data_IF_972754654633
#
_entry.id   IF_972754654633
#
_cell.length_a   1.000
_cell.length_b   1.000
_cell.length_c   1.000
_cell.angle_alpha   90.00
_cell.angle_beta   90.00
_cell.angle_gamma   90.00
#
_symmetry.space_group_name_H-M   'P 1'
#
loop_
_entity.id
_entity.type
_entity.pdbx_description
1 polymer ?
#
# COMPACT_ATOMS: atom_id res chain seq x y z
N UNK A 1 56.47 0.15 -11.08
CA UNK A 1 54.70 -0.61 -11.63
C UNK A 1 54.48 -0.76 -9.91
N UNK A 2 55.18 -0.40 -8.38
CA UNK A 2 54.42 -0.98 -7.15
C UNK A 2 53.89 -0.05 -6.28
N UNK A 3 54.14 1.63 -6.73
CA UNK A 3 53.39 2.86 -5.77
C UNK A 3 51.87 2.66 -6.03
N UNK A 4 51.43 2.30 -6.71
CA UNK A 4 50.02 2.56 -7.21
C UNK A 4 49.08 1.13 -6.62
N UNK A 5 49.80 0.41 -6.62
CA UNK A 5 48.63 -1.06 -5.61
C UNK A 5 48.79 -0.90 -4.30
N UNK A 6 49.90 -0.46 -3.64
CA UNK A 6 49.72 0.32 -2.28
C UNK A 6 48.96 1.28 -1.65
N UNK A 7 48.65 2.13 -3.10
CA UNK A 7 47.77 3.17 -2.92
C UNK A 7 46.50 2.66 -2.62
N UNK A 8 46.19 2.00 -3.85
CA UNK A 8 44.55 1.56 -4.24
C UNK A 8 44.14 0.27 -3.00
N UNK A 9 45.44 -0.57 -2.50
CA UNK A 9 45.02 -1.10 -1.19
C UNK A 9 45.01 -0.21 0.01
N UNK A 10 45.49 0.80 0.16
CA UNK A 10 45.17 2.00 1.66
C UNK A 10 43.85 2.06 1.43
N UNK A 11 43.13 2.80 -0.04
CA UNK A 11 41.66 3.33 -0.33
C UNK A 11 41.27 2.23 -0.19
N UNK A 12 41.33 1.57 -0.70
CA UNK A 12 40.04 -0.28 -0.34
C UNK A 12 40.28 -0.32 1.29
N UNK A 13 40.99 -0.38 1.94
CA UNK A 13 40.92 -0.62 3.63
C UNK A 13 40.37 0.59 4.51
N UNK A 14 40.84 1.75 3.75
CA UNK A 14 39.70 3.15 4.09
C UNK A 14 38.32 2.88 4.21
N UNK A 15 38.17 2.53 2.65
CA UNK A 15 36.54 2.83 2.33
C UNK A 15 36.16 1.28 3.29
N UNK A 16 36.52 0.34 3.10
CA UNK A 16 35.93 -1.26 4.50
C UNK A 16 36.06 -1.04 5.61
N UNK A 17 37.15 0.06 6.63
CA UNK A 17 36.79 0.81 7.37
C UNK A 17 36.01 2.08 7.47
N UNK A 18 35.34 2.49 6.28
CA UNK A 18 34.28 3.54 6.86
C UNK A 18 33.01 2.67 6.59
N UNK A 19 33.28 1.72 5.76
CA UNK A 19 31.89 0.61 5.47
C UNK A 19 31.33 -0.08 6.62
N UNK A 20 32.34 -0.52 7.61
CA UNK A 20 32.42 -1.06 8.62
C UNK A 20 32.07 -0.51 9.94
N UNK A 21 32.55 0.88 9.80
CA UNK A 21 31.74 2.23 10.65
C UNK A 21 30.89 2.46 11.23
N UNK A 22 29.94 2.51 9.78
CA UNK A 22 28.64 3.53 9.41
C UNK A 22 27.82 1.69 9.79
N UNK A 23 27.82 1.15 10.64
CA UNK A 23 26.54 0.48 11.55
C UNK A 23 27.08 0.42 12.88
N UNK A 24 26.61 1.83 13.39
CA UNK A 24 26.96 2.48 14.56
C UNK A 24 25.40 2.06 14.99
N UNK A 25 24.86 1.13 15.73
CA UNK A 25 24.14 1.05 16.35
C UNK A 25 23.52 2.45 16.67
N UNK A 26 22.07 2.71 16.45
CA UNK A 26 21.40 3.49 16.80
C UNK A 26 20.96 3.69 18.30
N UNK A 27 20.76 4.56 18.47
CA UNK A 27 20.14 4.81 19.82
C UNK A 27 18.72 4.91 19.93
N UNK A 28 18.23 3.69 21.24
CA UNK A 28 17.41 3.04 20.69
C UNK A 28 16.36 3.44 22.03
N UNK A 29 16.34 4.64 21.95
CA UNK A 29 15.38 5.35 23.15
C UNK A 29 14.05 5.09 22.97
N UNK A 30 13.37 5.49 21.71
CA UNK A 30 12.12 5.58 21.22
C UNK A 30 11.87 3.93 21.67
N UNK A 31 12.42 2.75 20.93
CA UNK A 31 11.99 1.31 21.33
C UNK A 31 12.50 0.72 22.65
N UNK A 32 12.93 1.34 23.63
CA UNK A 32 13.20 1.16 24.87
C UNK A 32 11.67 1.91 25.31
N UNK A 33 11.16 2.53 25.37
CA UNK A 33 9.88 3.70 25.54
C UNK A 33 9.04 3.02 24.91
N UNK A 34 8.79 2.04 24.08
CA UNK A 34 7.78 1.60 23.44
C UNK A 34 7.35 0.86 24.23
N UNK A 35 8.69 -0.17 24.42
CA UNK A 35 8.60 -1.83 25.28
C UNK A 35 7.76 -1.14 26.98
N UNK A 36 8.37 -0.16 27.57
CA UNK A 36 7.86 0.55 29.15
C UNK A 36 6.10 0.71 28.29
N UNK A 37 5.73 1.06 27.79
CA UNK A 37 4.62 1.75 27.48
C UNK A 37 3.33 0.16 27.17
N UNK A 38 4.02 -0.02 26.47
CA UNK A 38 3.49 -1.33 26.28
C UNK A 38 3.06 -2.51 27.24
N UNK A 39 4.49 -2.68 28.00
CA UNK A 39 4.01 -3.34 29.19
C UNK A 39 3.65 -2.66 30.45
N UNK A 40 3.27 -1.54 30.58
CA UNK A 40 2.20 -0.71 31.58
C UNK A 40 0.59 -0.96 31.23
N UNK A 41 0.87 -0.22 29.98
CA UNK A 41 -0.40 -0.39 29.27
C UNK A 41 -1.17 -2.34 29.24
N UNK A 42 -0.99 -2.87 28.63
CA UNK A 42 -0.88 -4.46 28.25
C UNK A 42 -1.23 -5.08 29.08
N UNK A 43 -0.25 -4.61 30.52
CA UNK A 43 -0.29 -5.77 31.49
C UNK A 43 -1.65 -4.96 32.73
N UNK A 44 -2.31 -4.11 32.41
CA UNK A 44 -2.88 -3.95 33.09
C UNK A 44 -2.30 -3.26 34.48
N UNK A 45 -1.33 -2.89 34.48
CA UNK A 45 -0.36 -2.39 35.35
C UNK A 45 -1.05 -0.94 36.11
N UNK A 46 -1.22 -1.00 37.52
CA UNK A 46 -1.53 0.33 37.84
C UNK A 46 0.01 0.80 38.84
N UNK A 47 0.02 2.04 38.10
CA UNK A 47 1.12 2.99 38.49
C UNK A 47 1.05 2.99 39.90
N UNK A 48 2.06 2.64 40.88
CA UNK A 48 1.99 2.91 42.21
C UNK A 48 2.97 1.93 42.91
N UNK A 49 3.42 1.67 44.26
CA UNK A 49 4.01 1.27 45.01
C UNK A 49 3.73 -0.24 44.83
N UNK A 50 3.76 -0.98 44.12
CA UNK A 50 3.62 -2.98 43.42
C UNK A 50 4.48 -3.37 42.92
N UNK A 51 4.74 -5.12 43.38
CA UNK A 51 6.00 -4.96 42.52
C UNK A 51 5.78 -5.13 40.94
N UNK A 52 4.67 -5.85 40.22
CA UNK A 52 4.52 -5.38 39.09
C UNK A 52 4.82 -3.77 38.47
N UNK A 53 4.57 -2.67 38.96
CA UNK A 53 5.25 -1.59 38.30
C UNK A 53 6.51 -1.51 38.60
N UNK A 54 7.38 -2.03 39.46
CA UNK A 54 8.77 -1.45 40.03
C UNK A 54 9.37 -2.51 39.08
N UNK A 55 8.57 -3.88 38.42
CA UNK A 55 9.67 -4.88 37.28
C UNK A 55 9.31 -3.86 35.55
N UNK A 56 8.82 -3.46 35.95
CA UNK A 56 8.86 -2.40 34.32
C UNK A 56 9.87 -1.64 34.45
N UNK A 57 9.83 -0.56 35.82
CA UNK A 57 10.72 0.89 35.56
C UNK A 57 11.94 0.15 35.69
N UNK A 58 12.46 -1.00 36.51
CA UNK A 58 13.69 -1.75 36.31
C UNK A 58 14.13 -2.34 34.93
N UNK A 59 13.05 -2.52 33.95
CA UNK A 59 13.25 -3.25 32.93
C UNK A 59 13.52 -2.34 31.88
N UNK A 60 12.97 -0.87 32.22
CA UNK A 60 13.32 0.10 31.33
C UNK A 60 14.39 1.02 31.81
N UNK A 61 14.95 0.95 32.76
CA UNK A 61 15.88 1.06 33.13
C UNK A 61 17.18 0.43 32.26
N UNK A 62 17.11 -0.68 32.31
CA UNK A 62 18.11 -2.12 31.58
C UNK A 62 18.06 -1.53 30.62
N UNK A 63 17.24 -1.63 29.86
CA UNK A 63 16.59 -1.28 27.97
C UNK A 63 17.60 -0.12 27.63
N UNK A 64 17.44 0.74 29.03
CA UNK A 64 18.15 1.96 28.39
C UNK A 64 20.18 2.24 28.90
N UNK A 65 20.14 1.35 29.80
CA UNK A 65 21.46 1.39 29.82
C UNK A 65 22.31 0.47 29.21
N UNK A 66 21.54 -0.74 28.35
CA UNK A 66 22.42 -1.50 27.22
C UNK A 66 22.85 -0.56 26.07
N UNK A 67 21.87 0.59 25.75
CA UNK A 67 22.07 1.65 24.68
C UNK A 67 23.29 2.65 25.36
N UNK A 68 23.51 2.87 26.17
CA UNK A 68 24.27 4.18 26.63
C UNK A 68 25.44 4.71 25.58
N UNK A 69 26.06 3.44 25.41
CA UNK A 69 27.43 3.79 24.13
C UNK A 69 26.88 4.80 22.85
N UNK A 70 26.09 4.17 22.75
CA UNK A 70 25.57 4.94 21.24
C UNK A 70 24.43 5.96 21.50
N UNK A 71 23.64 6.71 22.64
CA UNK A 71 22.93 7.59 23.13
C UNK A 71 23.59 8.69 24.14
N UNK A 72 25.23 8.45 23.97
CA UNK A 72 25.61 9.58 25.11
C UNK A 72 25.58 10.94 24.85
N UNK A 73 25.19 11.35 22.99
CA UNK A 73 25.04 12.88 22.85
C UNK A 73 22.86 13.10 23.04
N UNK A 74 22.10 12.41 23.48
CA UNK A 74 20.63 12.12 23.32
C UNK A 74 20.33 12.92 24.34
N UNK A 75 19.21 14.00 24.58
CA UNK A 75 18.90 14.71 25.72
C UNK A 75 17.57 14.02 26.00
N UNK A 76 16.94 13.11 25.09
CA UNK A 76 15.72 12.68 25.99
C UNK A 76 16.40 11.11 26.63
N UNK A 77 17.27 10.07 26.42
CA UNK A 77 17.82 9.28 26.94
C UNK A 77 18.12 9.62 28.21
N UNK A 78 18.88 11.22 28.36
CA UNK A 78 19.48 11.13 29.99
C UNK A 78 18.31 12.00 30.73
N UNK A 79 16.73 12.57 29.97
CA UNK A 79 16.05 12.69 30.77
C UNK A 79 15.57 11.63 31.65
N UNK A 80 14.76 10.80 30.52
CA UNK A 80 14.42 9.27 30.89
C UNK A 80 14.85 8.80 31.74
N UNK A 81 16.52 8.50 31.76
CA UNK A 81 17.22 7.98 32.80
C UNK A 81 17.18 7.87 33.80
N UNK A 82 17.11 9.92 34.53
CA UNK A 82 16.63 10.83 35.48
C UNK A 82 15.52 10.33 36.16
N UNK A 83 14.43 10.23 35.18
CA UNK A 83 12.99 10.74 36.03
C UNK A 83 13.01 8.95 36.35
N UNK A 84 13.42 7.96 35.74
CA UNK A 84 12.78 6.83 36.09
C UNK A 84 13.94 6.13 37.39
N UNK A 85 14.80 6.74 37.57
CA UNK A 85 15.28 6.54 39.04
C UNK A 85 15.14 7.43 40.22
N UNK A 86 14.53 8.36 39.59
CA UNK A 86 13.41 9.34 40.53
C UNK A 86 12.45 8.90 40.79
N UNK A 87 11.46 8.13 39.50
CA UNK A 87 10.33 7.11 39.92
C UNK A 87 10.44 6.28 40.60
N UNK A 88 11.76 5.58 40.86
CA UNK A 88 12.01 3.95 41.40
C UNK A 88 12.00 3.89 42.59
N UNK A 89 12.86 5.13 42.81
CA UNK A 89 12.99 5.73 44.74
C UNK A 89 11.19 6.22 45.00
N UNK A 90 10.74 6.91 44.51
CA UNK A 90 9.46 6.99 44.53
C UNK A 90 8.22 6.50 45.34
N UNK A 91 8.42 5.51 44.20
CA UNK A 91 7.33 4.06 44.47
C UNK A 91 8.13 3.19 45.06
N UNK A 92 9.27 3.10 46.29
CA UNK A 92 10.09 2.72 46.84
C UNK A 92 9.92 1.14 46.25
N UNK A 93 10.89 1.21 45.26
CA UNK A 93 10.80 0.12 44.55
C UNK A 93 11.85 -1.12 44.45
N UNK A 94 12.67 -0.55 46.25
CA UNK A 94 13.58 -1.36 46.87
C UNK A 94 12.87 -2.09 47.75
N UNK A 95 11.40 -2.12 48.44
CA UNK A 95 10.91 -2.88 49.20
C UNK A 95 10.36 -4.37 47.88
N UNK A 96 10.63 -4.26 46.83
CA UNK A 96 10.20 -5.46 46.25
C UNK A 96 11.57 -5.91 45.16
N UNK A 97 12.11 -6.71 45.85
CA UNK A 97 13.66 -7.16 45.65
C UNK A 97 13.85 -8.24 44.45
N UNK A 98 12.62 -9.07 44.17
CA UNK A 98 12.37 -9.79 43.12
C UNK A 98 12.45 -8.66 41.62
N UNK A 99 11.79 -7.69 42.21
CA UNK A 99 11.09 -6.83 41.00
C UNK A 99 12.44 -6.32 40.61
N UNK A 100 13.43 -6.42 41.44
CA UNK A 100 15.01 -5.27 41.03
C UNK A 100 15.70 -6.23 40.15
N UNK A 101 15.70 -7.35 39.61
CA UNK A 101 16.25 -8.24 38.22
C UNK A 101 15.80 -7.72 37.06
N UNK A 102 16.22 -7.64 36.12
CA UNK A 102 16.02 -7.34 34.69
C UNK A 102 14.81 -8.56 34.44
N UNK A 103 14.02 -8.86 34.44
CA UNK A 103 13.10 -9.82 33.85
C UNK A 103 13.38 -10.63 32.00
N UNK A 104 13.73 -11.26 32.34
CA UNK A 104 13.73 -12.14 31.10
C UNK A 104 12.83 -12.44 29.91
N UNK A 105 11.77 -11.67 30.64
CA UNK A 105 10.07 -11.95 30.08
C UNK A 105 10.48 -11.11 28.44
N UNK A 106 10.34 -12.04 27.82
CA UNK A 106 9.92 -12.14 25.80
C UNK A 106 8.11 -12.18 26.37
N UNK A 107 7.50 -11.45 26.12
CA UNK A 107 5.84 -11.75 25.40
C UNK A 107 6.18 -12.75 25.02
N UNK A 108 5.13 -14.19 25.55
CA UNK A 108 5.51 -15.51 24.95
C UNK A 108 4.26 -15.42 23.99
N UNK A 109 4.07 -15.13 22.85
CA UNK A 109 3.21 -14.91 21.72
C UNK A 109 2.66 -13.77 21.36
N UNK A 110 1.74 -13.43 20.51
CA UNK A 110 0.88 -12.51 19.55
C UNK A 110 0.57 -11.28 20.38
N UNK A 111 1.01 -10.42 20.24
CA UNK A 111 0.62 -9.03 21.41
C UNK A 111 -0.35 -8.53 20.18
N UNK A 112 -2.00 -7.95 20.24
CA UNK A 112 -3.04 -6.96 19.77
C UNK A 112 -2.98 -5.90 20.26
N UNK A 113 -3.24 -4.65 19.80
CA UNK A 113 -3.15 -3.14 19.68
C UNK A 113 -4.72 -3.00 20.38
N UNK A 114 -5.91 -3.88 20.26
CA UNK A 114 -7.02 -3.74 20.82
C UNK A 114 -7.31 -4.10 22.44
N UNK A 115 -6.16 -5.03 22.24
CA UNK A 115 -6.27 -4.91 24.18
C UNK A 115 -5.33 -4.09 24.61
N UNK A 116 -5.08 -2.95 24.11
CA UNK A 116 -3.96 -2.60 24.88
C UNK A 116 -3.92 -0.85 24.44
N UNK A 117 -4.74 0.35 23.76
CA UNK A 117 -4.44 1.58 23.57
C UNK A 117 -6.13 2.11 23.08
N UNK A 118 -6.38 3.10 24.14
CA UNK A 118 -7.78 3.47 24.31
C UNK A 118 -7.62 4.52 23.02
N UNK A 119 -6.83 5.16 22.39
CA UNK A 119 -7.10 6.08 21.07
C UNK A 119 -5.92 5.85 20.21
N UNK A 120 -6.40 4.52 19.48
CA UNK A 120 -5.81 4.86 18.07
C UNK A 120 -5.95 5.18 16.95
N UNK A 121 -5.42 6.36 16.28
CA UNK A 121 -5.41 7.17 15.34
C UNK A 121 -5.33 6.53 14.39
N UNK A 122 -6.30 6.50 13.39
CA UNK A 122 -6.55 5.47 12.07
C UNK A 122 -6.00 6.57 10.84
N UNK A 123 -5.95 5.92 10.01
CA UNK A 123 -5.58 6.54 8.60
C UNK A 123 -6.57 5.69 7.34
N UNK A 124 -7.22 6.11 6.46
CA UNK A 124 -7.94 5.49 5.40
C UNK A 124 -7.31 5.39 4.10
N UNK A 125 -6.95 4.25 2.95
CA UNK A 125 -6.50 4.80 1.80
C UNK A 125 -7.84 3.91 1.13
N UNK A 126 -8.03 4.33 -0.07
CA UNK A 126 -8.80 3.37 -1.24
C UNK A 126 -8.82 3.49 -2.49
N UNK A 127 -8.10 2.44 -3.46
CA UNK A 127 -8.53 2.34 -4.52
C UNK A 127 -10.23 1.78 -5.39
N UNK A 128 -10.54 2.49 -6.26
CA UNK A 128 -11.95 2.20 -6.41
C UNK A 128 -12.29 2.63 -7.51
N UNK A 129 -12.99 2.44 -8.57
CA UNK A 129 -13.67 2.52 -10.07
C UNK A 129 -12.59 1.90 -10.88
N UNK A 130 -12.32 3.28 -12.03
CA UNK A 130 -11.29 3.19 -12.87
C UNK A 130 -10.04 3.22 -12.75
N UNK A 131 -9.81 4.06 -11.65
CA UNK A 131 -8.18 4.29 -10.95
C UNK A 131 -8.80 5.29 -9.79
N UNK A 132 -9.48 6.07 -9.66
CA UNK A 132 -9.50 6.66 -7.95
C UNK A 132 -8.96 6.39 -6.77
N UNK A 133 -7.89 7.16 -6.51
CA UNK A 133 -7.51 7.03 -5.40
C UNK A 133 -7.91 7.84 -4.10
N UNK A 134 -8.25 7.36 -2.52
CA UNK A 134 -7.84 8.59 -1.84
C UNK A 134 -6.37 7.55 -1.42
N UNK A 135 -5.69 8.53 -0.61
CA UNK A 135 -4.60 8.67 -0.33
C UNK A 135 -4.81 9.01 1.15
N UNK A 136 -4.10 7.95 1.99
CA UNK A 136 -3.75 8.70 3.78
C UNK A 136 -4.26 9.72 4.08
N UNK A 137 -3.64 10.72 3.56
CA UNK A 137 -3.35 12.18 3.59
C UNK A 137 -4.74 12.89 3.47
N UNK A 138 -5.48 11.79 2.53
CA UNK A 138 -7.25 12.55 2.55
C UNK A 138 -7.32 13.41 0.96
N UNK A 139 -6.57 13.28 -0.08
CA UNK A 139 -6.65 13.56 -0.84
C UNK A 139 -7.46 12.48 -1.91
N UNK A 140 -8.34 12.76 -3.16
CA UNK A 140 -8.75 12.26 -3.72
C UNK A 140 -8.28 12.97 -4.96
N UNK A 141 -7.21 11.54 -5.68
CA UNK A 141 -6.63 11.45 -6.90
C UNK A 141 -7.22 10.46 -7.88
N UNK A 142 -6.79 10.82 -9.32
CA UNK A 142 -7.02 10.09 -10.37
C UNK A 142 -6.35 9.95 -11.06
N UNK A 143 -5.45 8.40 -11.28
CA UNK A 143 -3.82 7.99 -11.08
C UNK A 143 -4.36 8.11 -12.83
N UNK A 144 -2.85 8.27 -13.46
CA UNK A 144 -2.85 7.80 -15.26
C UNK A 144 -2.31 6.85 -15.61
N UNK A 145 -1.76 5.89 -14.27
CA UNK A 145 -0.48 4.84 -14.98
C UNK A 145 -0.76 3.52 -15.06
N UNK A 146 -0.38 3.02 -15.97
CA UNK A 146 -0.52 1.34 -16.01
C UNK A 146 -0.18 0.62 -15.31
N UNK A 147 0.31 -0.47 -15.47
CA UNK A 147 1.06 -2.17 -15.03
C UNK A 147 0.89 -2.18 -13.06
N UNK A 148 2.06 -3.10 -12.25
CA UNK A 148 1.96 -3.18 -11.54
C UNK A 148 2.82 -2.38 -10.56
N UNK A 149 2.23 -1.54 -9.33
CA UNK A 149 3.28 -0.75 -8.47
C UNK A 149 2.29 -1.18 -7.08
N UNK A 150 3.04 -0.57 -6.08
CA UNK A 150 2.37 -0.69 -4.63
C UNK A 150 1.24 0.22 -4.42
N UNK A 151 0.83 -0.50 -3.78
CA UNK A 151 -0.65 0.68 -3.34
C UNK A 151 -0.31 1.06 -2.06
N UNK A 152 0.40 0.20 -1.04
CA UNK A 152 0.96 0.19 0.40
C UNK A 152 2.21 -0.37 0.84
N UNK A 153 3.49 -0.23 1.47
CA UNK A 153 4.73 -1.14 1.17
C UNK A 153 5.02 -0.56 2.29
N UNK A 154 4.80 -0.89 3.34
CA UNK A 154 5.76 -1.34 4.72
C UNK A 154 6.32 -2.72 5.63
N UNK A 155 7.51 -2.05 6.28
CA UNK A 155 7.99 -3.24 6.87
C UNK A 155 6.77 -4.66 7.50
N UNK A 156 5.57 -4.28 7.54
CA UNK A 156 4.64 -5.42 7.82
C UNK A 156 3.96 -5.80 6.43
N UNK A 157 3.42 -5.29 6.18
CA UNK A 157 2.44 -5.62 4.49
C UNK A 157 3.01 -4.64 3.38
N UNK A 158 2.66 -5.54 2.39
CA UNK A 158 2.58 -4.81 1.13
C UNK A 158 1.84 -5.08 0.29
N UNK A 159 0.71 -4.10 -0.46
CA UNK A 159 -0.37 -4.62 -1.26
C UNK A 159 -0.05 -4.15 -2.44
N UNK A 160 0.33 -4.85 -3.36
CA UNK A 160 0.78 -4.84 -4.80
C UNK A 160 -0.84 -4.76 -5.75
N UNK A 161 -0.68 -3.91 -6.64
CA UNK A 161 -1.83 -3.71 -7.08
C UNK A 161 -1.38 -3.89 -8.56
N UNK A 162 -2.66 -4.11 -10.06
CA UNK A 162 -1.92 -4.16 -11.38
C UNK A 162 -3.26 -3.67 -12.23
N UNK A 163 -2.96 -2.04 -12.98
CA UNK A 163 -3.47 -1.59 -13.50
C UNK A 163 -3.76 -2.02 -14.87
N UNK A 164 -4.62 -2.85 -15.55
CA UNK A 164 -4.19 -3.40 -17.65
C UNK A 164 -6.14 -2.63 -17.92
N UNK A 165 -6.09 -2.83 -19.13
CA UNK A 165 -7.25 -3.17 -19.92
C UNK A 165 -8.00 -4.55 -19.32
N UNK A 166 -9.26 -4.10 -19.13
CA UNK A 166 -9.81 -5.55 -19.06
C UNK A 166 -11.42 -5.07 -19.58
N UNK A 167 -11.78 -6.46 -20.12
CA UNK A 167 -13.24 -6.79 -20.87
C UNK A 167 -12.68 -5.50 -22.26
N UNK A 168 -13.85 -4.72 -22.11
CA UNK A 168 -14.64 -4.11 -23.31
C UNK A 168 -13.31 -2.84 -23.53
N UNK A 169 -12.15 -2.79 -23.47
CA UNK A 169 -11.07 -2.07 -23.12
C UNK A 169 -11.05 -0.30 -22.78
N UNK A 170 -11.38 -1.12 -21.03
CA UNK A 170 -11.23 -0.31 -20.15
C UNK A 170 -10.20 0.19 -18.84
N UNK A 171 -9.73 0.58 -18.58
CA UNK A 171 -8.82 0.37 -17.78
C UNK A 171 -9.29 0.45 -16.03
N UNK A 172 -8.37 -0.68 -14.98
CA UNK A 172 -9.12 -1.13 -14.04
C UNK A 172 -8.21 -1.82 -13.54
N UNK A 173 -8.09 -1.96 -12.12
CA UNK A 173 -7.61 -2.79 -11.28
C UNK A 173 -7.88 -4.18 -11.38
N UNK A 174 -7.01 -4.70 -12.06
CA UNK A 174 -7.14 -6.38 -12.71
C UNK A 174 -6.36 -7.29 -11.80
N UNK A 175 -5.65 -6.95 -11.00
CA UNK A 175 -5.22 -8.09 -10.11
C UNK A 175 -4.48 -7.20 -9.07
N UNK A 176 -4.66 -7.97 -7.53
CA UNK A 176 -4.46 -7.04 -6.28
C UNK A 176 -3.73 -8.48 -5.43
N UNK A 177 -2.29 -8.08 -5.43
CA UNK A 177 -2.00 -9.26 -4.22
C UNK A 177 -1.58 -8.58 -3.48
N UNK A 178 -1.68 -9.37 -1.49
CA UNK A 178 -1.52 -8.60 -0.73
C UNK A 178 -0.73 -9.94 -0.16
N UNK A 179 0.76 -9.52 0.71
CA UNK A 179 1.77 -10.04 1.23
C UNK A 179 1.58 -9.31 2.78
N UNK A 180 1.54 -10.60 3.56
CA UNK A 180 1.92 -10.05 5.16
C UNK A 180 2.93 -10.36 5.25
N UNK A 181 4.18 -9.65 5.74
CA UNK A 181 5.44 -9.53 5.96
C UNK A 181 5.32 -10.67 7.12
N UNK A 182 6.63 -11.70 7.46
CA UNK A 182 7.25 -12.48 8.50
C UNK A 182 6.77 -11.63 9.78
N UNK A 183 6.59 -12.04 10.53
CA UNK A 183 6.24 -11.13 12.02
C UNK A 183 6.86 -12.65 13.39
N UNK A 184 7.95 -12.60 13.48
CA UNK A 184 8.55 -13.75 14.36
C UNK A 184 7.55 -14.23 15.64
N UNK A 185 6.50 -13.39 16.14
CA UNK A 185 5.61 -13.32 17.37
C UNK A 185 4.36 -13.69 16.78
N UNK A 186 3.79 -13.66 15.81
CA UNK A 186 2.42 -13.21 15.43
C UNK A 186 1.78 -13.99 13.92
N UNK A 187 2.71 -13.76 12.70
CA UNK A 187 2.25 -14.35 12.01
C UNK A 187 3.60 -15.00 10.85
N UNK A 188 3.45 -16.08 10.52
CA UNK A 188 4.32 -16.39 9.17
C UNK A 188 3.75 -15.87 7.89
N UNK A 189 5.05 -15.43 6.74
CA UNK A 189 4.65 -14.96 5.56
C UNK A 189 3.23 -15.39 4.96
N UNK A 190 2.24 -14.55 4.69
CA UNK A 190 1.15 -14.96 3.76
C UNK A 190 0.72 -14.36 2.58
N UNK A 191 -0.03 -14.95 1.45
CA UNK A 191 -0.13 -14.31 0.45
C UNK A 191 -1.28 -14.27 -0.05
N UNK A 192 -2.02 -13.65 -0.72
CA UNK A 192 -3.33 -13.06 -0.94
C UNK A 192 -3.38 -12.82 -2.76
N UNK A 193 -4.30 -13.39 -3.54
CA UNK A 193 -4.19 -13.09 -4.69
C UNK A 193 -5.27 -13.09 -5.36
N UNK A 194 -6.16 -12.30 -5.88
CA UNK A 194 -7.20 -12.09 -6.81
C UNK A 194 -6.75 -11.43 -7.85
N UNK A 195 -7.64 -11.84 -9.56
CA UNK A 195 -7.28 -11.21 -10.66
C UNK A 195 -8.68 -11.32 -11.11
N UNK A 196 -8.51 -10.54 -12.03
CA UNK A 196 -10.07 -10.28 -13.04
C UNK A 196 -10.33 -11.48 -13.73
N UNK A 197 -9.34 -12.31 -13.93
CA UNK A 197 -9.78 -13.78 -14.35
C UNK A 197 -10.78 -14.40 -13.81
N UNK A 198 -10.49 -14.25 -12.73
CA UNK A 198 -11.41 -15.23 -11.55
C UNK A 198 -12.74 -15.03 -11.51
N UNK A 199 -13.13 -16.12 -11.05
CA UNK A 199 -14.73 -15.94 -11.19
C UNK A 199 -15.31 -14.91 -9.73
N UNK A 200 -14.80 -15.53 -8.79
CA UNK A 200 -14.77 -15.16 -7.40
C UNK A 200 -13.62 -14.44 -6.49
N UNK A 201 -13.81 -14.07 -5.36
CA UNK A 201 -12.70 -13.69 -4.57
C UNK A 201 -12.40 -15.11 -3.39
N UNK A 202 -11.26 -15.35 -3.62
CA UNK A 202 -10.77 -16.84 -2.94
C UNK A 202 -10.88 -16.28 -1.29
N UNK A 203 -10.96 -17.68 -0.95
CA UNK A 203 -11.83 -17.13 0.69
C UNK A 203 -10.27 -17.66 1.66
N UNK A 204 -9.65 -17.67 0.91
CA UNK A 204 -8.22 -18.51 1.91
C UNK A 204 -6.49 -17.14 1.15
N UNK A 205 -5.94 -17.74 1.89
CA UNK A 205 -4.26 -17.59 1.28
C UNK A 205 -4.08 -18.46 -0.11
N UNK A 206 -2.90 -17.95 -0.59
CA UNK A 206 -2.34 -18.96 -1.75
C UNK A 206 -2.03 -20.30 -0.99
N UNK A 207 -1.53 -20.35 0.38
CA UNK A 207 -1.01 -21.89 0.74
C UNK A 207 -2.39 -22.48 1.23
N UNK A 208 -4.06 -22.42 1.36
CA UNK A 208 -5.11 -22.80 1.60
C UNK A 208 -5.53 -22.26 2.92
N UNK A 209 -4.61 -21.97 3.21
CA UNK A 209 -4.92 -21.08 5.25
C UNK A 209 -5.65 -20.14 5.55
N UNK A 210 -6.71 -19.87 6.03
CA UNK A 210 -7.64 -18.53 6.22
C UNK A 210 -7.31 -17.79 7.34
N UNK A 211 -6.45 -18.96 8.21
CA UNK A 211 -6.12 -17.41 9.30
C UNK A 211 -4.52 -17.47 9.79
N UNK A 212 -3.99 -17.34 11.40
CA UNK A 212 -2.69 -17.61 11.42
C UNK A 212 -2.74 -16.66 13.06
N UNK A 213 -2.64 -18.24 13.87
CA UNK A 213 -2.62 -17.91 15.30
C UNK A 213 -3.57 -18.66 15.91
N UNK A 214 -4.17 -18.78 17.07
CA UNK A 214 -4.91 -19.75 18.01
C UNK A 214 -6.38 -19.77 17.76
N UNK A 215 -6.80 -20.60 17.58
CA UNK A 215 -8.90 -20.34 16.84
C UNK A 215 -9.37 -19.17 17.94
N UNK A 216 -9.02 -19.40 19.61
CA UNK A 216 -9.64 -18.34 19.96
C UNK A 216 -8.48 -16.86 19.99
N UNK A 217 -8.24 -16.87 19.49
CA UNK A 217 -6.94 -15.56 18.94
C UNK A 217 -6.23 -15.66 17.14
N UNK A 218 -6.92 -14.68 16.68
CA UNK A 218 -6.60 -14.88 15.34
C UNK A 218 -5.89 -13.87 14.96
N UNK A 219 -4.33 -14.03 15.16
CA UNK A 219 -3.06 -12.68 14.48
C UNK A 219 -4.27 -12.18 13.28
N UNK A 220 -4.00 -12.94 12.16
CA UNK A 220 -4.40 -12.63 10.73
C UNK A 220 -5.54 -13.35 10.44
N UNK A 221 -6.49 -13.11 9.98
CA UNK A 221 -7.56 -13.84 9.23
C UNK A 221 -8.07 -13.49 7.90
N UNK A 222 -8.65 -14.30 6.90
CA UNK A 222 -9.42 -13.95 5.89
C UNK A 222 -10.23 -14.16 6.57
N UNK A 223 -11.64 -13.36 6.17
CA UNK A 223 -13.10 -13.23 6.17
C UNK A 223 -13.67 -13.13 5.10
N UNK A 224 -14.45 -13.91 4.34
CA UNK A 224 -15.19 -13.85 2.92
C UNK A 224 -16.65 -13.59 3.25
N UNK A 225 -17.49 -12.51 3.21
CA UNK A 225 -18.95 -12.18 3.48
C UNK A 225 -20.02 -12.64 2.22
N UNK A 226 -19.26 -12.82 1.22
CA UNK A 226 -20.13 -13.05 0.29
C UNK A 226 -18.51 -14.02 -0.87
N UNK A 227 -19.09 -14.25 -1.94
CA UNK A 227 -18.21 -14.32 -3.03
C UNK A 227 -17.48 -13.26 -3.65
N UNK A 228 -18.00 -12.04 -3.47
CA UNK A 228 -17.31 -10.35 -4.37
C UNK A 228 -16.61 -9.43 -3.49
N UNK A 229 -16.54 -9.76 -1.80
CA UNK A 229 -15.88 -9.14 -1.02
C UNK A 229 -15.41 -10.38 0.41
N UNK A 230 -14.38 -9.85 0.54
CA UNK A 230 -13.16 -10.24 1.31
C UNK A 230 -12.89 -9.48 2.45
N UNK A 231 -12.52 -9.74 3.70
CA UNK A 231 -11.75 -8.41 4.40
C UNK A 231 -10.33 -9.65 4.68
N UNK A 232 -9.38 -8.49 4.93
CA UNK A 232 -8.54 -9.27 5.67
C UNK A 232 -7.83 -8.73 6.62
N UNK A 233 -8.36 -8.98 7.92
CA UNK A 233 -7.65 -8.44 9.29
C UNK A 233 -6.65 -9.05 9.65
N UNK A 234 -5.30 -7.56 10.02
CA UNK A 234 -4.44 -8.36 10.88
C UNK A 234 -4.47 -7.60 11.83
N UNK A 235 -5.16 -8.05 13.01
CA UNK A 235 -5.22 -7.68 14.30
C UNK A 235 -4.04 -7.35 14.92
N UNK A 236 -2.70 -8.12 14.82
CA UNK A 236 -1.64 -7.52 15.27
C UNK A 236 -1.11 -6.37 15.37
N UNK A 237 -1.45 -5.69 14.31
CA UNK A 237 -0.98 -4.44 14.18
C UNK A 237 -2.71 -3.34 13.51
N UNK A 238 -3.86 -3.82 14.07
CA UNK A 238 -5.09 -3.22 14.01
C UNK A 238 -5.72 -2.75 12.50
N UNK A 239 -4.91 -3.31 11.40
CA UNK A 239 -4.80 -3.12 10.31
C UNK A 239 -5.86 -3.90 9.50
N UNK A 240 -6.72 -3.37 8.46
CA UNK A 240 -8.05 -4.12 7.50
C UNK A 240 -7.89 -3.64 6.36
N UNK A 241 -8.33 -4.66 5.42
CA UNK A 241 -8.19 -4.65 3.80
C UNK A 241 -9.28 -5.44 3.64
N UNK A 242 -10.32 -4.50 2.46
CA UNK A 242 -11.06 -4.84 2.32
C UNK A 242 -10.68 -4.88 0.53
N UNK A 243 -11.29 -6.61 0.27
CA UNK A 243 -11.30 -6.09 -1.27
C UNK A 243 -12.76 -6.67 -2.03
N UNK A 244 -12.72 -6.15 -3.18
CA UNK A 244 -14.10 -6.33 -3.48
C UNK A 244 -14.57 -6.29 -4.70
N UNK A 245 -15.02 -7.20 -5.87
CA UNK A 245 -15.25 -7.23 -7.12
C UNK A 245 -16.72 -7.11 -7.72
N UNK A 246 -16.77 -6.56 -8.71
CA UNK A 246 -17.63 -6.20 -9.88
C UNK A 246 -17.52 -7.12 -11.05
N UNK A 247 -17.87 -7.17 -11.57
CA UNK A 247 -17.56 -8.46 -13.28
C UNK A 247 -16.09 -8.15 -13.18
N UNK A 248 -15.22 -7.75 -13.42
CA UNK A 248 -14.00 -8.30 -13.87
C UNK A 248 -13.17 -7.20 -12.85
N UNK A 249 -13.62 -6.24 -12.49
CA UNK A 249 -12.97 -5.21 -11.66
C UNK A 249 -12.27 -5.57 -10.55
N UNK A 250 -11.88 -4.79 -9.80
CA UNK A 250 -11.49 -4.79 -8.01
C UNK A 250 -11.15 -3.84 -8.11
N UNK A 251 -11.47 -3.88 -6.17
CA UNK A 251 -11.48 -2.39 -5.26
C UNK A 251 -10.40 -2.79 -4.18
N UNK A 252 -10.03 -2.20 -3.41
CA UNK A 252 -9.10 -2.11 -2.29
C UNK A 252 -9.31 -0.52 -1.44
N UNK A 253 -9.96 -1.52 0.02
CA UNK A 253 -10.33 -0.24 0.94
C UNK A 253 -8.99 -0.75 1.99
N UNK A 254 -8.34 0.32 2.39
CA UNK A 254 -7.30 0.35 3.94
C UNK A 254 -7.89 0.97 5.07
N UNK A 255 -7.89 0.37 5.85
CA UNK A 255 -7.86 1.21 7.14
C UNK A 255 -6.21 0.63 8.04
N UNK A 256 -5.31 1.27 8.48
CA UNK A 256 -4.17 1.53 8.81
C UNK A 256 -3.69 2.20 10.30
N UNK A 257 -3.70 1.89 11.31
CA UNK A 257 -2.87 2.71 12.66
C UNK A 257 -1.68 3.94 11.98
N UNK A 258 -1.87 5.29 12.42
CA UNK A 258 -1.11 6.15 11.90
C UNK A 258 0.46 6.41 12.03
N UNK A 259 0.76 5.07 13.36
CA UNK A 259 2.13 5.15 13.97
C UNK A 259 2.46 3.65 12.97
N UNK A 260 2.13 3.44 12.11
CA UNK A 260 2.28 1.96 11.12
C UNK A 260 2.60 2.31 9.46
N UNK A 261 2.14 3.76 9.69
CA UNK A 261 2.06 4.67 8.62
C UNK A 261 3.60 5.38 8.68
N UNK A 262 3.84 6.27 9.76
CA UNK A 262 4.96 6.90 9.99
C UNK A 262 6.47 5.89 10.56
N UNK A 263 6.40 4.57 10.51
CA UNK A 263 7.16 3.61 10.29
C UNK A 263 7.86 3.28 9.08
N UNK A 264 7.36 3.79 8.68
CA UNK A 264 7.31 3.70 6.78
C UNK A 264 9.07 4.59 6.86
N UNK A 265 10.00 3.83 5.98
CA UNK A 265 11.15 4.65 5.24
C UNK A 265 10.75 5.19 4.28
N UNK A 266 12.11 6.10 3.94
CA UNK A 266 12.10 7.09 2.93
C UNK A 266 12.14 6.28 1.47
N UNK A 267 12.82 4.84 2.17
CA UNK A 267 12.47 4.33 0.63
C UNK A 267 11.76 3.01 -0.24
N UNK A 268 10.55 3.28 0.85
CA UNK A 268 9.29 2.50 0.20
C UNK A 268 8.03 3.17 -0.84
N UNK A 269 8.44 3.01 -1.87
CA UNK A 269 7.28 4.16 -2.82
C UNK A 269 6.41 3.18 -2.83
N UNK A 270 4.89 3.96 -2.64
CA UNK A 270 3.69 3.63 -2.43
C UNK A 270 2.59 4.76 -2.53
N UNK A 271 1.30 4.64 -3.59
CA UNK A 271 0.53 5.79 -3.77
C UNK A 271 -0.28 5.42 -2.83
N UNK A 272 -0.74 4.85 -1.54
CA UNK A 272 -1.75 5.51 -0.52
C UNK A 272 -0.93 6.74 0.01
N UNK A 273 0.71 6.99 -0.04
CA UNK A 273 1.11 7.40 1.43
C UNK A 273 1.28 8.76 0.32
N UNK A 274 2.22 8.88 -1.15
CA UNK A 274 2.78 9.42 -1.52
C UNK A 274 1.60 10.23 -3.10
N UNK A 275 0.07 9.70 -3.23
CA UNK A 275 -0.43 10.01 -4.05
C UNK A 275 0.09 9.33 -5.22
N UNK A 276 -0.04 9.92 -6.98
CA UNK A 276 -0.17 8.99 -8.00
C UNK A 276 1.30 10.91 -8.35
N UNK A 277 2.20 10.81 -9.42
CA UNK A 277 2.89 11.52 -10.05
C UNK A 277 2.26 12.38 -10.44
N UNK A 278 2.89 13.59 -10.64
CA UNK A 278 2.08 15.17 -11.27
C UNK A 278 1.83 14.66 -12.47
N UNK A 279 2.64 14.40 -13.42
CA UNK A 279 2.40 13.66 -14.48
C UNK A 279 1.70 12.28 -15.07
N UNK A 280 1.28 11.93 -13.79
CA UNK A 280 0.05 10.94 -14.29
C UNK A 280 -1.22 11.13 -13.20
N UNK A 281 -1.69 12.09 -13.25
CA UNK A 281 -2.46 12.74 -12.38
C UNK A 281 -3.80 13.15 -13.33
N UNK A 282 -4.82 12.50 -13.50
CA UNK A 282 -5.77 13.27 -14.51
C UNK A 282 -6.62 14.55 -13.23
N UNK A 283 -6.82 15.51 -13.96
CA UNK A 283 -7.48 16.33 -13.82
C UNK A 283 -9.35 16.35 -13.82
N UNK A 284 -9.66 16.02 -12.70
CA UNK A 284 -10.86 15.37 -13.24
C UNK A 284 -11.80 16.52 -12.76
N UNK A 285 -11.58 17.59 -12.43
CA UNK A 285 -12.76 18.42 -12.40
C UNK A 285 -12.78 19.19 -13.38
N UNK A 286 -11.77 19.59 -14.04
CA UNK A 286 -11.42 20.06 -15.45
C UNK A 286 -12.02 19.82 -16.24
N UNK A 287 -11.57 18.01 -16.49
CA UNK A 287 -12.77 17.07 -16.83
C UNK A 287 -13.82 17.54 -17.09
N UNK A 288 -14.46 17.32 -15.84
CA UNK A 288 -15.94 17.45 -15.67
C UNK A 288 -16.44 18.72 -15.89
N UNK A 289 -16.04 19.39 -15.21
CA UNK A 289 -16.30 20.97 -16.10
C UNK A 289 -16.78 21.30 -17.66
N UNK A 290 -15.65 20.41 -18.08
CA UNK A 290 -15.84 20.75 -19.75
C UNK A 290 -15.75 19.03 -20.55
N UNK A 291 -16.04 18.19 -20.48
CA UNK A 291 -15.95 17.01 -21.29
C UNK A 291 -15.31 16.86 -22.57
N UNK A 292 -15.76 17.76 -23.18
CA UNK A 292 -15.86 17.98 -24.52
C UNK A 292 -14.21 18.14 -24.78
N UNK A 293 -13.47 19.33 -24.63
CA UNK A 293 -12.29 19.48 -24.26
C UNK A 293 -11.16 18.48 -23.78
N UNK A 294 -11.99 17.80 -22.35
CA UNK A 294 -10.62 16.78 -22.29
C UNK A 294 -10.99 15.20 -23.34
N UNK A 295 -12.09 15.08 -23.99
CA UNK A 295 -11.87 13.92 -24.76
C UNK A 295 -11.34 14.06 -25.85
N UNK A 296 -11.47 15.37 -26.53
CA UNK A 296 -10.98 15.71 -28.07
C UNK A 296 -9.21 15.94 -27.16
N UNK A 297 -8.54 16.43 -26.13
CA UNK A 297 -7.04 16.36 -26.15
C UNK A 297 -6.84 15.07 -25.47
N UNK A 298 -7.47 14.25 -25.04
CA UNK A 298 -6.77 12.71 -24.90
C UNK A 298 -7.45 11.41 -25.68
N UNK A 299 -8.10 12.11 -27.26
CA UNK A 299 -8.13 10.98 -27.91
C UNK A 299 -9.16 9.50 -27.60
N UNK A 300 -10.00 10.20 -25.99
CA UNK A 300 -11.27 9.35 -25.55
C UNK A 300 -12.70 10.07 -26.13
N UNK A 301 -13.21 8.79 -25.82
CA UNK A 301 -14.78 9.01 -26.32
C UNK A 301 -16.27 8.95 -25.22
N UNK A 302 -16.80 9.94 -25.06
CA UNK A 302 -17.48 9.89 -24.26
C UNK A 302 -18.68 8.91 -24.69
N UNK A 303 -19.05 7.88 -24.16
CA UNK A 303 -20.11 7.06 -24.53
C UNK A 303 -21.53 7.33 -23.63
N UNK A 304 -21.28 8.07 -22.60
CA UNK A 304 -22.72 8.62 -22.24
C UNK A 304 -23.11 9.99 -22.00
N UNK A 305 -24.04 10.78 -22.64
CA UNK A 305 -24.07 12.17 -22.14
C UNK A 305 -23.73 12.74 -20.74
N UNK A 306 -22.92 13.26 -20.14
CA UNK A 306 -23.03 14.00 -19.01
C UNK A 306 -24.14 14.44 -18.41
N UNK A 307 -25.38 14.19 -18.85
CA UNK A 307 -26.86 14.68 -17.98
C UNK A 307 -27.29 13.59 -17.43
N UNK A 308 -26.51 12.38 -18.61
CA UNK A 308 -27.44 11.25 -18.51
C UNK A 308 -26.30 10.60 -17.08
N UNK A 309 -25.33 10.26 -16.98
CA UNK A 309 -24.02 10.46 -16.12
C UNK A 309 -24.59 11.12 -14.47
N UNK A 310 -24.75 12.16 -14.63
CA UNK A 310 -25.16 13.09 -13.25
C UNK A 310 -26.52 12.45 -12.92
N UNK A 311 -27.22 12.00 -13.61
CA UNK A 311 -28.72 11.69 -13.29
C UNK A 311 -28.61 10.32 -12.47
N UNK A 312 -28.03 9.19 -13.44
CA UNK A 312 -27.46 7.84 -13.05
C UNK A 312 -26.87 7.91 -11.65
N UNK A 313 -26.10 8.80 -11.24
CA UNK A 313 -24.69 9.00 -9.95
C UNK A 313 -25.62 9.61 -8.89
N UNK A 314 -26.63 10.27 -8.96
CA UNK A 314 -28.01 10.82 -8.26
C UNK A 314 -28.57 9.58 -7.90
N UNK A 315 -29.00 9.08 -8.55
CA UNK A 315 -29.84 7.68 -8.51
C UNK A 315 -29.14 6.87 -7.35
N UNK A 316 -27.93 6.64 -7.76
CA UNK A 316 -26.71 5.43 -6.95
C UNK A 316 -26.81 6.29 -5.76
N UNK A 317 -26.98 7.25 -5.01
CA UNK A 317 -26.78 7.72 -3.97
C UNK A 317 -25.64 8.24 -3.15
N UNK A 318 -24.42 8.38 -4.53
CA UNK A 318 -22.62 8.68 -4.34
C UNK A 318 -23.12 10.05 -4.06
N UNK A 319 -21.74 10.73 -3.53
CA UNK A 319 -21.81 12.08 -3.20
C UNK A 319 -19.85 12.21 -3.06
N UNK A 320 -19.94 13.56 -3.14
CA UNK A 320 -18.67 14.33 -2.63
C UNK A 320 -17.63 14.01 -3.61
N UNK A 321 -16.90 13.28 -3.47
CA UNK A 321 -15.58 12.72 -4.16
C UNK A 321 -15.82 11.36 -5.12
N UNK A 322 -16.57 10.87 -4.02
CA UNK A 322 -17.46 9.75 -4.97
C UNK A 322 -18.37 9.58 -6.52
N UNK A 323 -18.89 11.13 -6.00
CA UNK A 323 -20.66 11.50 -6.99
C UNK A 323 -19.45 11.79 -8.15
N UNK A 324 -18.05 12.28 -8.18
CA UNK A 324 -17.93 12.87 -9.22
C UNK A 324 -16.71 11.73 -10.17
N UNK A 325 -16.12 10.91 -8.93
CA UNK A 325 -15.54 9.98 -9.83
C UNK A 325 -16.96 8.58 -10.78
N UNK A 326 -18.13 8.44 -9.70
CA UNK A 326 -19.04 7.96 -11.15
C UNK A 326 -19.44 8.81 -12.00
N UNK A 327 -19.26 10.05 -12.12
CA UNK A 327 -20.01 10.29 -13.28
C UNK A 327 -18.80 10.45 -14.41
N UNK A 328 -17.39 11.13 -13.77
CA UNK A 328 -16.32 10.58 -14.55
C UNK A 328 -16.47 9.00 -15.32
N UNK A 329 -16.53 8.33 -14.66
CA UNK A 329 -16.41 6.70 -15.07
C UNK A 329 -17.65 6.32 -16.01
N UNK A 330 -18.61 6.56 -15.71
CA UNK A 330 -19.76 6.25 -16.46
C UNK A 330 -20.02 6.99 -17.47
N UNK A 331 -19.21 8.26 -17.57
CA UNK A 331 -19.29 9.51 -18.96
C UNK A 331 -18.18 8.77 -19.84
N UNK A 332 -17.40 8.11 -19.23
CA UNK A 332 -16.04 7.58 -20.66
C UNK A 332 -16.59 5.78 -21.02
N UNK A 333 -17.14 5.43 -19.67
CA UNK A 333 -16.74 3.71 -19.85
C UNK A 333 -18.06 3.38 -20.24
N UNK A 334 -19.34 4.24 -19.74
CA UNK A 334 -20.63 3.51 -19.82
C UNK A 334 -20.84 2.35 -19.14
N UNK A 335 -20.07 1.52 -18.39
CA UNK A 335 -20.05 0.56 -17.63
C UNK A 335 -20.37 0.75 -15.95
N UNK A 336 -21.83 -0.03 -15.29
CA UNK A 336 -22.52 0.46 -14.41
C UNK A 336 -21.91 -0.53 -13.37
N UNK A 337 -20.77 -1.53 -13.73
CA UNK A 337 -19.76 -1.78 -12.99
C UNK A 337 -19.26 -1.19 -11.78
N UNK A 338 -18.46 0.03 -12.63
CA UNK A 338 -17.68 0.91 -11.97
C UNK A 338 -18.70 1.84 -11.25
N UNK A 339 -20.14 1.95 -11.32
CA UNK A 339 -20.93 2.72 -10.60
C UNK A 339 -21.40 2.01 -8.82
N UNK A 340 -21.47 0.67 -9.22
CA UNK A 340 -21.55 -0.64 -8.08
C UNK A 340 -20.36 -0.65 -7.05
N UNK A 341 -19.04 -0.36 -7.91
CA UNK A 341 -18.02 -0.29 -7.40
C UNK A 341 -17.57 1.06 -6.46
N UNK A 342 -17.73 1.98 -7.09
CA UNK A 342 -18.17 3.37 -6.17
C UNK A 342 -19.10 3.39 -5.12
N UNK A 343 -20.44 3.33 -5.13
CA UNK A 343 -21.18 3.24 -4.08
C UNK A 343 -20.26 2.07 -2.95
N UNK A 344 -19.80 0.89 -3.15
CA UNK A 344 -19.20 0.17 -2.37
C UNK A 344 -18.11 0.64 -1.83
N UNK A 345 -17.06 1.63 -2.43
CA UNK A 345 -16.26 2.55 -1.79
C UNK A 345 -16.96 3.44 -0.84
N UNK A 346 -18.01 4.27 -1.08
CA UNK A 346 -18.31 5.31 -0.05
C UNK A 346 -18.61 4.52 1.28
N UNK A 347 -19.61 3.55 0.97
CA UNK A 347 -19.74 2.49 1.98
C UNK A 347 -18.70 2.15 2.94
N UNK A 348 -17.54 1.67 2.34
CA UNK A 348 -16.23 1.05 2.79
C UNK A 348 -15.35 2.32 3.76
N UNK A 349 -15.84 3.40 3.10
CA UNK A 349 -15.19 4.51 3.91
C UNK A 349 -15.71 4.74 5.24
N UNK A 350 -16.91 4.91 5.05
CA UNK A 350 -18.44 5.24 6.31
C UNK A 350 -18.08 4.50 7.38
N UNK A 351 -18.04 2.81 7.11
CA UNK A 351 -17.63 1.70 8.09
C UNK A 351 -16.66 1.75 8.48
N UNK A 352 -15.20 2.02 7.50
CA UNK A 352 -14.11 2.07 8.16
C UNK A 352 -13.43 2.86 8.65
N UNK A 353 -13.69 4.45 8.49
CA UNK A 353 -13.45 5.37 8.64
C UNK A 353 -14.09 6.59 9.24
N UNK A 354 -15.04 6.50 10.44
CA UNK A 354 -15.72 7.32 11.16
C UNK A 354 -15.56 8.81 11.19
N UNK A 355 -14.27 9.02 10.96
CA UNK A 355 -13.91 10.43 10.98
C UNK A 355 -14.62 11.55 9.87
N UNK A 356 -14.63 10.79 8.80
CA UNK A 356 -14.92 11.17 7.46
C UNK A 356 -16.25 11.75 7.41
N UNK A 357 -17.51 11.05 7.70
CA UNK A 357 -18.57 11.37 8.47
C UNK A 357 -18.76 13.28 9.07
N UNK A 358 -17.96 13.15 10.09
CA UNK A 358 -18.01 14.77 10.78
C UNK A 358 -16.99 15.53 10.21
N UNK A 359 -16.30 15.65 9.00
CA UNK A 359 -15.13 16.29 8.45
C UNK A 359 -15.00 16.42 7.18
N UNK A 360 -15.75 15.74 6.17
CA UNK A 360 -15.26 15.36 4.92
C UNK A 360 -17.04 15.20 3.99
N UNK A 361 -17.68 14.88 4.66
CA UNK A 361 -18.79 14.31 4.36
C UNK A 361 -19.59 16.02 4.13
N UNK A 362 -19.75 16.39 2.63
CA UNK A 362 -21.01 17.58 2.06
C UNK A 362 -22.46 17.11 1.58
N UNK A 363 -22.43 15.97 1.14
CA UNK A 363 -23.22 15.08 0.57
C UNK A 363 -24.04 15.67 -0.76
N UNK A 364 -22.72 16.22 -1.23
CA UNK A 364 -23.20 17.15 -2.52
C UNK A 364 -23.20 15.98 -3.65
N UNK A 365 -24.13 16.37 -4.91
CA UNK A 365 -24.53 15.70 -6.03
C UNK A 365 -24.42 16.13 -7.68
N UNK A 366 -23.42 17.39 -7.53
CA UNK A 366 -23.49 18.52 -8.56
C UNK A 366 -22.03 18.76 -9.04
N UNK A 367 -22.21 19.28 -9.98
CA UNK A 367 -20.73 19.33 -10.52
C UNK A 367 -20.59 21.26 -10.98
N UNK A 368 -21.77 22.19 -10.31
CA UNK A 368 -21.46 23.30 -10.52
C UNK A 368 -20.11 24.16 -9.66
N UNK A 369 -20.07 22.92 -8.38
CA UNK A 369 -18.77 23.95 -8.23
C UNK A 369 -17.25 23.95 -9.37
N UNK A 370 -17.39 22.92 -10.54
CA UNK A 370 -16.54 23.23 -11.04
C UNK A 370 -17.21 24.43 -12.73
N UNK A 371 -17.93 24.95 -12.90
CA UNK A 371 -18.36 25.74 -13.96
C UNK A 371 -16.96 26.46 -14.17
N UNK A 372 -16.57 27.03 -13.02
CA UNK A 372 -15.13 27.91 -13.55
C UNK A 372 -14.33 27.83 -13.81
N UNK A 373 -13.91 26.16 -14.33
CA UNK A 373 -12.55 25.40 -14.72
C UNK A 373 -12.82 24.74 -15.71
N UNK A 374 -14.39 25.05 -16.47
CA UNK A 374 -14.57 24.80 -18.27
C UNK A 374 -13.77 25.52 -19.14
N UNK A 375 -13.32 26.83 -18.55
CA UNK A 375 -12.26 27.55 -19.94
C UNK A 375 -10.67 27.02 -19.27
N UNK A 376 -10.45 25.95 -18.81
CA UNK A 376 -9.39 25.28 -18.81
C UNK A 376 -8.46 24.53 -20.21
N UNK A 377 -7.51 24.91 -20.31
CA UNK A 377 -6.37 24.66 -21.37
C UNK A 377 -5.44 23.42 -21.15
N UNK A 378 -6.41 21.91 -21.96
CA UNK A 378 -4.89 21.31 -21.66
C UNK A 378 -3.51 20.91 -22.33
N UNK A 379 -2.97 20.21 -22.36
CA UNK A 379 -1.39 20.77 -22.87
C UNK A 379 -1.05 19.18 -22.94
N UNK A 380 0.20 18.71 -24.01
CA UNK A 380 0.03 17.89 -24.69
C UNK A 380 -0.81 16.99 -24.83
N UNK A 381 -2.25 17.58 -26.21
CA UNK A 381 -3.02 16.76 -26.44
C UNK A 381 -2.53 15.99 -27.71
N UNK A 382 -3.04 14.30 -27.64
CA UNK A 382 -2.77 13.72 -29.00
C UNK A 382 -3.24 14.04 -29.95
N UNK A 383 -1.60 14.39 -31.06
CA UNK A 383 -2.37 15.37 -32.33
C UNK A 383 -3.20 14.64 -33.00
N UNK A 384 -4.17 14.99 -33.50
CA UNK A 384 -5.20 14.22 -34.75
C UNK A 384 -4.49 14.08 -35.82
N UNK A 385 -3.73 13.10 -35.81
CA UNK A 385 -3.52 12.23 -37.33
C UNK A 385 -3.24 10.79 -37.25
N UNK A 386 -4.45 10.31 -37.01
CA UNK A 386 -4.99 8.72 -38.03
C UNK A 386 -5.79 8.50 -37.16
N UNK A 387 -7.52 8.56 -37.36
CA UNK A 387 -8.49 8.48 -37.21
C UNK A 387 -9.39 8.77 -37.93
N UNK A 388 -9.12 8.19 -39.34
CA UNK A 388 -9.59 8.31 -40.68
C UNK A 388 -9.75 6.82 -41.00
N UNK A 389 -11.03 5.92 -41.11
CA UNK A 389 -11.61 5.10 -41.80
C UNK A 389 -11.01 3.74 -41.39
N UNK A 390 -11.84 2.86 -40.79
CA UNK A 390 -11.55 1.51 -40.98
C UNK A 390 -13.40 0.78 -40.19
N UNK A 391 -14.20 1.00 -40.63
CA UNK A 391 -15.82 0.58 -40.88
C UNK A 391 -15.51 0.10 -41.83
N UNK A 392 -16.19 -0.87 -42.08
CA UNK A 392 -16.71 -1.57 -43.75
C UNK A 392 -15.74 -1.45 -44.70
N UNK A 393 -15.32 -2.98 -44.81
CA UNK A 393 -15.33 -3.91 -45.77
C UNK A 393 -15.10 -5.91 -45.28
N UNK A 394 -16.46 -6.11 -45.21
CA UNK A 394 -16.50 -7.82 -45.56
C UNK A 394 -16.46 -8.34 -46.90
N UNK A 395 -15.42 -9.07 -47.20
CA UNK A 395 -15.72 -10.40 -48.21
C UNK A 395 -14.43 -10.55 -49.11
N UNK A 396 -14.07 -11.66 -49.35
CA UNK A 396 -13.11 -12.31 -50.01
C UNK A 396 -11.82 -12.41 -50.64
N UNK A 397 -10.84 -13.49 -49.69
CA UNK A 397 -10.05 -13.84 -50.47
C UNK A 397 -9.04 -13.42 -51.72
N UNK A 398 -7.70 -13.54 -51.27
CA UNK A 398 -6.43 -14.16 -51.82
C UNK A 398 -5.54 -13.09 -51.20
N UNK A 399 -4.94 -13.75 -50.62
CA UNK A 399 -3.12 -13.82 -50.48
C UNK A 399 -2.43 -14.28 -49.24
N UNK A 400 -2.48 -15.58 -49.25
CA UNK A 400 -1.46 -16.53 -48.56
C UNK A 400 0.08 -15.80 -49.05
N UNK A 401 0.70 -15.54 -48.15
CA UNK A 401 2.10 -15.28 -48.62
C UNK A 401 2.90 -14.09 -47.55
N UNK A 402 3.76 -13.73 -46.52
CA UNK A 402 4.40 -13.46 -46.30
C UNK A 402 4.68 -13.56 -44.68
N UNK A 403 5.19 -14.88 -43.75
CA UNK A 403 5.95 -15.22 -43.10
C UNK A 403 6.16 -16.09 -42.77
N UNK A 404 7.09 -16.59 -43.85
CA UNK A 404 8.14 -17.86 -43.51
C UNK A 404 9.05 -18.00 -44.60
N UNK A 405 10.57 -18.26 -44.07
CA UNK A 405 11.90 -18.32 -45.20
C UNK A 405 12.66 -16.89 -44.59
N UNK A 406 12.98 -17.21 -43.64
CA UNK A 406 14.84 -17.10 -43.78
C UNK A 406 15.40 -18.30 -42.91
N UNK A 407 15.48 -19.43 -43.94
CA UNK A 407 16.11 -20.65 -43.50
C UNK A 407 16.33 -21.03 -45.48
N UNK A 408 17.93 -20.81 -45.72
CA UNK A 408 18.64 -21.72 -46.76
C UNK A 408 18.68 -21.32 -48.33
N UNK A 409 19.57 -20.68 -48.56
CA UNK A 409 20.07 -20.61 -49.97
C UNK A 409 21.82 -21.28 -50.03
N UNK A 410 21.50 -23.02 -50.16
CA UNK A 410 22.91 -23.28 -51.19
C UNK A 410 24.02 -23.41 -50.59
N UNK A 411 24.28 -25.06 -50.12
CA UNK A 411 24.96 -25.83 -50.27
C UNK A 411 26.37 -26.18 -51.48
N UNK A 412 27.29 -26.59 -51.80
CA UNK A 412 27.99 -27.43 -50.94
C UNK A 412 29.64 -26.98 -50.76
N UNK A 413 30.42 -27.39 -49.98
CA UNK A 413 31.72 -28.15 -50.27
C UNK A 413 32.67 -28.96 -49.15
N UNK A 414 32.23 -30.45 -49.10
CA UNK A 414 32.58 -31.66 -48.18
C UNK A 414 34.20 -31.89 -48.80
N UNK A 415 35.09 -32.17 -48.20
CA UNK A 415 36.24 -33.35 -48.71
C UNK A 415 37.45 -32.63 -48.60
N UNK A 416 38.19 -33.45 -47.96
CA UNK A 416 39.90 -32.87 -47.39
C UNK A 416 39.80 -31.92 -46.07
N UNK A 417 40.59 -32.10 -45.24
CA UNK A 417 41.57 -33.36 -44.58
C UNK A 417 41.56 -33.69 -43.26
N UNK A 418 41.44 -34.79 -42.75
CA UNK A 418 42.03 -35.13 -41.39
C UNK A 418 42.94 -35.76 -41.58
N UNK A 419 44.18 -35.47 -40.75
CA UNK A 419 45.79 -35.88 -40.86
C UNK A 419 46.87 -35.56 -41.79
N UNK A 420 47.63 -35.00 -41.72
CA UNK A 420 49.23 -34.97 -41.32
C UNK A 420 49.44 -33.85 -40.03
N UNK A 421 49.71 -34.19 -38.84
CA UNK A 421 51.21 -34.99 -38.41
C UNK A 421 52.32 -34.16 -38.57
N UNK A 422 52.66 -33.43 -37.05
CA UNK A 422 53.65 -33.00 -37.43
C UNK A 422 54.81 -31.80 -37.22
N UNK A 423 55.23 -31.20 -36.36
CA UNK A 423 56.64 -30.87 -36.02
C UNK A 423 56.32 -30.33 -34.36
#
# INVERSE_FOLDING_TARGET
>A
MNTDFHKLLSIIIAILQIAIFRHGNSCMVDYCADIYSERLDEGGILIGMNAPYCQIITDYIYCLSETNRTCRGNLKYHTLQTLLHRQRREFSCNSFPEAMKPSNYVPIGCTFPIDSAPHIIQRYCGLFGSRHLRTLNGHFETCARNGAYPLINNKHLLIQITHSFVGSGTTAVSKVTVIIKENNRCTTRKQYEAGSDDEQLPNSFTDGSRFVGNSGRKAVEIKSLNQTHVEIILRYIATMIYIRRHGAYLSVALRIPERIVQEQTDNEFDICTLGCSRSETVKIEEALANPISFTRCHGVRMKIPLKIAIERCKHANVTDAFFDACVFDFLISGDEMFIAQIIDAQYDIINLFSPYLHHYFTGRQNLTLYDSKAGYKWKQCIQQSSIVHSEQISGSIKLQQRCNNISELVIPMLIILFTFNIF
#
